data_IF_530479418941
#
_entry.id   IF_530479418941
#
_cell.length_a   1.000
_cell.length_b   1.000
_cell.length_c   1.000
_cell.angle_alpha   90.00
_cell.angle_beta   90.00
_cell.angle_gamma   90.00
#
_symmetry.space_group_name_H-M   'P 1'
#
loop_
_entity.id
_entity.type
_entity.pdbx_description
1 polymer ?
#
# COMPACT_ATOMS: atom_id res chain seq x y z
N UNK A 1 34.30 -26.45 0.19
CA UNK A 1 34.05 -25.05 0.58
C UNK A 1 32.53 -24.80 -0.38
N UNK A 2 31.58 -25.95 0.61
CA UNK A 2 30.11 -25.90 -0.40
C UNK A 2 29.43 -25.58 0.77
N UNK A 3 29.61 -25.59 1.61
CA UNK A 3 28.26 -25.22 2.98
C UNK A 3 28.00 -23.92 3.18
N UNK A 4 29.03 -22.74 3.12
CA UNK A 4 28.33 -21.41 3.30
C UNK A 4 27.39 -20.70 2.02
N UNK A 5 27.88 -21.32 0.70
CA UNK A 5 27.01 -21.68 -0.22
C UNK A 5 25.85 -21.79 -0.60
N UNK A 6 25.92 -22.70 0.05
CA UNK A 6 24.71 -24.02 0.10
C UNK A 6 23.65 -23.10 0.99
N UNK A 7 24.85 -22.53 2.61
CA UNK A 7 23.34 -21.64 3.19
C UNK A 7 23.10 -20.63 3.28
N UNK A 8 23.27 -19.46 2.27
CA UNK A 8 23.78 -18.51 1.85
C UNK A 8 22.20 -18.63 0.68
N UNK A 9 22.00 -19.58 -0.29
CA UNK A 9 21.41 -20.26 -1.28
C UNK A 9 19.79 -20.32 -0.62
N UNK A 10 19.63 -21.27 0.70
CA UNK A 10 18.72 -21.81 1.64
C UNK A 10 17.88 -20.23 2.30
N UNK A 11 19.01 -19.09 2.93
CA UNK A 11 18.78 -18.06 3.43
C UNK A 11 17.88 -16.86 2.45
N UNK A 12 18.68 -17.43 1.13
CA UNK A 12 17.57 -16.19 0.34
C UNK A 12 16.75 -16.90 -0.41
N UNK A 13 16.49 -18.33 -0.98
CA UNK A 13 15.19 -18.65 -0.78
C UNK A 13 14.10 -18.69 0.12
N UNK A 14 14.21 -18.77 1.59
CA UNK A 14 13.49 -18.53 2.67
C UNK A 14 13.26 -17.31 2.69
N UNK A 15 14.23 -15.79 2.64
CA UNK A 15 13.57 -14.69 2.32
C UNK A 15 12.57 -14.47 0.94
N UNK A 16 12.70 -15.33 -0.12
CA UNK A 16 11.92 -14.91 -1.39
C UNK A 16 10.49 -15.24 -1.07
N UNK A 17 10.82 -16.42 -0.33
CA UNK A 17 9.26 -17.34 -0.13
C UNK A 17 8.21 -16.42 1.01
N UNK A 18 9.22 -15.44 2.34
CA UNK A 18 8.18 -15.01 2.96
C UNK A 18 8.32 -13.15 2.16
N UNK A 19 9.22 -12.84 1.21
CA UNK A 19 8.57 -11.55 0.56
C UNK A 19 7.24 -12.27 -0.68
N UNK A 20 7.12 -12.89 -1.08
CA UNK A 20 5.96 -13.75 -1.91
C UNK A 20 4.51 -13.49 -0.68
N UNK A 21 5.26 -14.41 0.48
CA UNK A 21 4.23 -14.58 1.59
C UNK A 21 2.99 -13.19 1.69
N UNK A 22 4.22 -12.18 2.41
CA UNK A 22 4.02 -10.54 2.43
C UNK A 22 3.02 -10.00 1.62
N UNK A 23 3.64 -9.93 0.01
CA UNK A 23 3.02 -9.44 -1.24
C UNK A 23 1.92 -9.72 -1.34
N UNK A 24 1.68 -10.97 -1.26
CA UNK A 24 -0.32 -12.23 -1.48
C UNK A 24 -0.54 -11.24 -0.18
N UNK A 25 -0.46 -11.33 0.91
CA UNK A 25 -1.06 -10.56 2.09
C UNK A 25 -1.18 -8.88 2.33
N UNK A 26 -0.75 -8.58 1.37
CA UNK A 26 -1.15 -7.04 0.87
C UNK A 26 -1.77 -6.78 -0.18
N UNK A 27 -1.84 -7.67 -1.21
CA UNK A 27 -2.39 -7.66 -2.60
C UNK A 27 -4.05 -7.65 -1.95
N UNK A 28 -4.24 -8.91 -1.06
CA UNK A 28 -5.53 -9.53 -0.34
C UNK A 28 -6.31 -8.35 0.85
N UNK A 29 -5.58 -7.30 1.51
CA UNK A 29 -5.81 -6.44 1.80
C UNK A 29 -5.58 -5.02 0.97
N UNK A 30 -5.32 -4.68 -0.37
CA UNK A 30 -5.82 -4.27 -0.99
C UNK A 30 -7.33 -4.47 -1.97
N UNK A 31 -7.18 -5.85 -2.23
CA UNK A 31 -8.56 -5.96 -2.69
C UNK A 31 -9.56 -5.46 -1.61
N UNK A 32 -9.44 -6.41 -0.44
CA UNK A 32 -10.59 -6.09 0.40
C UNK A 32 -10.81 -4.61 0.38
N UNK A 33 -10.28 -3.57 1.10
CA UNK A 33 -9.80 -1.81 0.70
C UNK A 33 -10.67 -1.65 -0.55
N UNK A 34 -10.93 -2.05 -1.63
CA UNK A 34 -10.83 -1.65 -2.81
C UNK A 34 -12.49 -2.33 -2.54
N UNK A 35 -13.11 -3.36 -2.35
CA UNK A 35 -14.14 -3.80 -2.25
C UNK A 35 -15.35 -2.99 -1.69
N UNK A 36 -14.81 -2.63 0.15
CA UNK A 36 -15.41 -1.54 0.75
C UNK A 36 -15.58 -0.26 0.32
N UNK A 37 -14.83 0.04 -0.02
CA UNK A 37 -14.53 1.82 -1.10
C UNK A 37 -15.79 1.91 -2.07
N UNK A 38 -15.16 1.02 -3.13
CA UNK A 38 -16.52 0.44 -3.88
C UNK A 38 -17.98 0.60 -3.86
N UNK A 39 -18.32 0.40 -2.11
CA UNK A 39 -19.73 0.03 -1.68
C UNK A 39 -20.19 1.47 -1.12
N UNK A 40 -19.19 2.15 -0.65
CA UNK A 40 -19.53 3.71 -0.79
C UNK A 40 -19.99 4.55 -1.46
N UNK A 41 -21.16 5.59 -0.82
CA UNK A 41 -21.61 6.82 -1.79
C UNK A 41 -20.65 7.92 -1.87
N UNK A 42 -20.70 8.58 -3.28
CA UNK A 42 -19.72 10.09 -3.21
C UNK A 42 -19.54 10.73 -1.83
N UNK A 43 -20.68 10.75 -1.29
CA UNK A 43 -20.24 11.62 -0.13
C UNK A 43 -19.55 11.35 0.88
N UNK A 44 -19.29 10.19 1.07
CA UNK A 44 -18.18 9.48 1.92
C UNK A 44 -16.81 8.76 1.39
N UNK A 45 -17.06 8.86 -0.11
CA UNK A 45 -15.81 8.89 -0.99
C UNK A 45 -14.76 10.55 -0.88
N UNK A 46 -15.64 11.57 -1.11
CA UNK A 46 -15.27 12.83 -0.77
C UNK A 46 -14.66 12.80 0.57
N UNK A 47 -15.42 12.21 1.83
CA UNK A 47 -15.08 12.57 2.70
C UNK A 47 -13.87 11.49 3.42
N UNK A 48 -13.76 10.29 2.70
CA UNK A 48 -12.14 9.88 2.50
C UNK A 48 -11.35 10.52 2.26
N UNK A 49 -11.29 10.92 0.73
CA UNK A 49 -10.50 11.37 0.34
C UNK A 49 -9.84 12.67 0.85
N UNK A 50 -11.15 13.56 1.37
CA UNK A 50 -10.29 15.00 2.17
C UNK A 50 -9.77 14.39 3.12
N UNK A 51 -9.81 13.69 4.09
CA UNK A 51 -9.20 12.72 4.95
C UNK A 51 -7.49 12.35 5.05
N UNK A 52 -7.69 11.72 3.96
CA UNK A 52 -6.43 10.98 3.57
C UNK A 52 -5.66 12.35 2.98
N UNK A 53 -6.26 13.27 2.09
CA UNK A 53 -5.43 14.57 1.99
C UNK A 53 -4.53 15.30 3.26
N UNK A 54 -5.63 15.36 3.91
CA UNK A 54 -5.17 15.77 5.49
C UNK A 54 -3.69 14.96 5.78
N UNK A 55 -3.82 13.79 6.17
CA UNK A 55 -3.08 12.78 6.46
C UNK A 55 -1.70 12.66 5.31
N UNK A 56 -1.46 12.60 3.95
CA UNK A 56 -0.73 13.39 3.16
C UNK A 56 0.17 14.25 3.41
N UNK A 57 -1.10 15.71 3.64
CA UNK A 57 -0.02 17.04 3.90
C UNK A 57 0.74 16.46 5.41
N UNK A 58 0.09 16.13 6.21
CA UNK A 58 0.88 16.11 7.54
C UNK A 58 2.00 15.02 7.57
N UNK A 59 1.96 13.75 6.32
CA UNK A 59 2.99 12.81 6.07
C UNK A 59 4.33 13.83 5.92
N UNK A 60 3.53 14.95 4.58
CA UNK A 60 4.92 15.66 3.68
C UNK A 60 5.70 16.41 4.58
N UNK A 61 5.06 16.88 5.95
CA UNK A 61 5.79 17.59 6.54
C UNK A 61 7.07 16.83 8.03
N UNK A 62 6.78 15.79 7.57
CA UNK A 62 7.98 14.75 8.26
C UNK A 62 8.93 14.61 7.02
N UNK A 63 10.30 14.29 7.51
CA UNK A 63 11.10 14.50 7.18
C UNK A 63 12.09 13.17 7.55
N UNK A 64 12.24 12.09 6.76
CA UNK A 64 12.26 10.64 6.43
C UNK A 64 12.37 9.78 4.61
N UNK A 65 13.18 8.69 4.73
CA UNK A 65 12.72 8.16 3.35
C UNK A 65 11.53 7.06 3.62
N UNK A 66 11.14 7.07 4.44
CA UNK A 66 9.78 6.62 5.08
C UNK A 66 8.63 7.58 4.55
N UNK A 67 8.83 8.89 5.31
CA UNK A 67 8.07 9.60 4.80
C UNK A 67 7.60 9.65 3.09
N UNK A 68 8.72 9.76 2.46
CA UNK A 68 7.94 10.00 0.81
C UNK A 68 7.91 9.01 0.07
N UNK A 69 7.85 7.42 0.46
CA UNK A 69 7.12 5.98 0.32
C UNK A 69 5.51 6.26 1.27
N UNK A 70 5.92 6.63 2.59
CA UNK A 70 4.27 7.06 2.77
C UNK A 70 3.73 7.79 1.96
N UNK A 71 4.07 9.20 1.38
CA UNK A 71 3.93 9.98 0.68
C UNK A 71 3.06 10.06 -0.62
N UNK A 72 3.76 8.69 -1.23
CA UNK A 72 3.56 8.42 -2.63
C UNK A 72 2.33 7.30 -2.45
N UNK A 73 2.48 6.57 -1.72
CA UNK A 73 1.09 5.52 -1.61
C UNK A 73 -0.30 6.42 -1.08
N UNK A 74 -0.21 7.17 -0.38
CA UNK A 74 -1.15 7.99 0.24
C UNK A 74 -1.77 8.43 -1.26
N UNK A 75 -1.13 9.29 -2.10
CA UNK A 75 -1.07 9.90 -3.07
C UNK A 75 -2.02 9.09 -4.04
N UNK A 76 -0.87 7.93 -4.55
CA UNK A 76 -1.56 6.57 -5.13
C UNK A 76 -3.54 6.51 -4.31
N UNK A 77 -3.63 6.11 -3.44
CA UNK A 77 -4.78 5.79 -3.11
C UNK A 77 -5.81 7.00 -3.29
N UNK A 78 -5.51 8.71 -3.36
CA UNK A 78 -6.11 9.38 -3.50
C UNK A 78 -6.79 9.31 -4.87
N UNK A 79 -5.72 9.07 -5.71
CA UNK A 79 -5.95 8.71 -7.39
C UNK A 79 -7.08 7.77 -7.61
N UNK A 80 -7.09 6.30 -6.71
CA UNK A 80 -8.04 5.15 -7.03
C UNK A 80 -9.32 5.63 -6.45
N UNK A 81 -9.50 6.65 -4.96
CA UNK A 81 -10.64 6.48 -4.64
C UNK A 81 -11.43 7.51 -6.07
N UNK A 82 -11.06 9.00 -6.25
CA UNK A 82 -11.58 9.66 -7.01
C UNK A 82 -11.87 9.10 -8.49
N UNK A 83 -10.92 8.20 -8.97
CA UNK A 83 -11.85 7.05 -10.54
C UNK A 83 -12.63 6.61 -9.86
N UNK A 84 -12.48 5.82 -8.81
CA UNK A 84 -14.06 5.20 -8.58
C UNK A 84 -15.53 5.98 -8.15
N UNK A 85 -15.49 7.38 -7.34
CA UNK A 85 -16.01 7.87 -7.48
C UNK A 85 -16.26 9.05 -9.17
N UNK A 86 -15.44 9.26 -9.68
CA UNK A 86 -16.05 9.44 -11.14
C UNK A 86 -16.69 7.91 -12.17
N UNK A 87 -16.87 6.89 -11.44
CA UNK A 87 -17.48 5.61 -12.18
C UNK A 87 -18.76 5.33 -11.69
N UNK A 88 -19.29 5.23 -10.49
CA UNK A 88 -20.24 5.26 -10.17
C UNK A 88 -21.35 6.68 -10.51
#
# INVERSE_FOLDING_TARGET
MNSLLSQLLIRLAEKEVGEKELHAKIESLEMLVFAIVSMLDDNKINELTSKVKGVLEETNQRKGEDACLAAELLSRNINRFTTISLRN
#
